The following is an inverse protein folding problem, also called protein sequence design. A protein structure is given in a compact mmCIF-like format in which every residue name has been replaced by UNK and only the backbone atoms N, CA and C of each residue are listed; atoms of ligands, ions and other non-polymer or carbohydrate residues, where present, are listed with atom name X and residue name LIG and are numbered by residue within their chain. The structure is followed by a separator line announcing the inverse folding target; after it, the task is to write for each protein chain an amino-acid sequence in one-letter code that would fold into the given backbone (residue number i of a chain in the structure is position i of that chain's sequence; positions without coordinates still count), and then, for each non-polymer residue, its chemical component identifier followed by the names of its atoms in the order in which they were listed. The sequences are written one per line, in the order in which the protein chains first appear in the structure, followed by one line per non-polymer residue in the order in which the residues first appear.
data_IF_236044085013
#
_entry.id   IF_236044085013
#
_cell.length_a   1.000
_cell.length_b   1.000
_cell.length_c   1.000
_cell.angle_alpha   90.00
_cell.angle_beta   90.00
_cell.angle_gamma   90.00
#
_symmetry.space_group_name_H-M   'P 1'
#
loop_
_entity.id
_entity.type
_entity.pdbx_description
1 polymer ?
#
# COMPACT_ATOMS: atom_id res chain seq x y z
N UNK A 1 14.99 -6.18 0.30
CA UNK A 1 14.06 -6.23 -0.29
C UNK A 1 13.14 -6.20 0.79
N UNK A 2 12.18 -5.03 0.93
CA UNK A 2 11.58 -5.03 2.50
C UNK A 2 9.84 -5.32 1.99
N UNK A 3 9.91 -5.41 3.45
CA UNK A 3 8.23 -6.64 3.39
C UNK A 3 7.00 -5.35 4.43
N UNK A 4 6.38 -4.96 3.92
CA UNK A 4 4.86 -4.21 4.73
C UNK A 4 3.60 -4.95 4.22
N UNK A 5 3.32 -4.82 6.12
CA UNK A 5 1.87 -5.32 6.36
C UNK A 5 0.77 -4.38 6.07
N UNK A 6 0.06 -4.62 5.06
CA UNK A 6 -0.95 -3.51 4.55
C UNK A 6 -2.60 -3.34 5.40
N UNK A 7 -2.18 -4.51 6.38
CA UNK A 7 -3.35 -4.59 7.19
C UNK A 7 -3.55 -3.34 8.29
N UNK A 8 -2.50 -2.33 8.61
CA UNK A 8 -2.00 -1.44 10.04
C UNK A 8 -2.82 -0.44 9.47
N UNK A 9 -2.99 0.72 10.30
CA UNK A 9 -3.92 1.61 10.28
C UNK A 9 -4.80 2.01 9.80
N UNK A 10 -5.12 3.22 8.75
CA UNK A 10 -6.57 3.02 8.15
C UNK A 10 -7.11 2.33 7.11
N UNK A 11 -6.11 1.26 7.15
CA UNK A 11 -6.75 -0.11 6.09
C UNK A 11 -6.07 0.45 4.75
N UNK A 12 -5.24 0.45 4.62
CA UNK A 12 -3.61 -0.01 3.67
C UNK A 12 -3.34 0.85 2.52
N UNK A 13 -4.37 1.71 2.15
CA UNK A 13 -4.27 2.65 1.15
C UNK A 13 -3.19 4.11 1.37
N UNK A 14 -2.88 4.47 2.76
CA UNK A 14 -2.08 5.53 2.64
C UNK A 14 -0.26 4.94 2.99
N UNK A 15 -0.54 3.55 3.97
CA UNK A 15 1.11 3.15 3.49
C UNK A 15 1.43 2.80 2.58
N UNK A 16 0.68 2.11 1.80
CA UNK A 16 0.59 1.63 -0.28
C UNK A 16 1.33 3.16 -0.70
N UNK A 17 0.30 4.16 -0.78
CA UNK A 17 1.28 5.39 -1.31
C UNK A 17 2.67 5.63 -1.28
N UNK A 18 2.57 5.79 0.50
CA UNK A 18 3.98 6.37 0.37
C UNK A 18 5.22 4.91 0.51
N UNK A 19 4.83 4.04 0.79
CA UNK A 19 6.29 2.79 0.65
C UNK A 19 6.33 2.77 -1.37
N UNK A 20 5.15 3.03 -1.65
CA UNK A 20 5.88 3.63 -3.40
C UNK A 20 6.50 4.78 -3.77
N UNK A 21 6.08 5.45 -3.12
CA UNK A 21 6.66 7.03 -3.30
C UNK A 21 8.56 6.75 -2.86
N UNK A 22 8.37 6.38 -1.34
CA UNK A 22 9.59 6.05 -0.99
C UNK A 22 10.75 4.54 -1.49
N UNK A 23 10.04 3.85 -2.55
CA UNK A 23 10.59 3.36 -3.04
C UNK A 23 10.99 3.69 -4.46
N UNK A 24 10.71 4.67 -5.13
CA UNK A 24 11.29 5.56 -6.48
C UNK A 24 12.02 6.75 -5.84
N UNK A 25 11.78 6.77 -4.56
CA UNK A 25 12.95 7.73 -4.65
C UNK A 25 14.75 7.20 -3.80
N UNK A 26 13.91 6.25 -3.38
CA UNK A 26 15.27 5.56 -2.93
C UNK A 26 16.17 4.71 -3.81
N UNK A 27 15.38 4.05 -4.81
CA UNK A 27 15.73 2.78 -5.31
C UNK A 27 15.09 1.50 -5.11
N UNK A 28 15.04 1.36 -3.13
CA UNK A 28 15.01 -0.07 -3.36
C UNK A 28 13.18 -0.70 -2.99
N UNK A 29 13.25 -1.87 -3.61
CA UNK A 29 12.12 -2.46 -3.79
C UNK A 29 11.53 -2.75 -2.80
N UNK A 30 10.21 -3.31 -2.51
CA UNK A 30 9.40 -3.68 -1.55
C UNK A 30 7.99 -4.73 -1.66
N UNK A 31 7.73 -5.12 -1.52
CA UNK A 31 6.68 -6.52 -1.23
C UNK A 31 5.47 -5.96 -0.03
N UNK A 32 4.25 -5.62 -0.11
CA UNK A 32 3.18 -5.47 0.71
C UNK A 32 2.17 -6.44 0.53
N UNK A 33 1.82 -7.22 1.73
CA UNK A 33 0.85 -8.25 1.99
C UNK A 33 -0.72 -7.39 2.30
N UNK A 34 -1.40 -7.99 2.08
CA UNK A 34 -2.93 -7.68 3.27
C UNK A 34 -3.10 -6.33 2.84
N UNK A 35 -3.15 -6.03 1.40
CA UNK A 35 -3.51 -4.68 1.21
C UNK A 35 -4.82 -4.14 1.31
N UNK A 36 -5.20 -3.10 2.17
CA UNK A 36 -6.36 -2.89 2.72
C UNK A 36 -7.34 -4.09 3.23
N UNK A 37 -6.74 -4.77 4.09
CA UNK A 37 -7.44 -5.92 4.96
C UNK A 37 -8.39 -5.50 5.79
N UNK A 38 -8.42 -4.71 6.28
CA UNK A 38 -9.78 -4.14 6.79
C UNK A 38 -10.90 -3.33 6.56
N UNK A 39 -10.97 -2.74 5.07
CA UNK A 39 -11.68 -2.39 4.57
C UNK A 39 -12.61 -3.47 3.96
N UNK A 40 -14.15 -2.67 4.14
CA UNK A 40 -15.05 -3.80 3.38
C UNK A 40 -15.04 -4.31 2.22
N UNK A 41 -14.38 -3.69 1.20
CA UNK A 41 -13.84 -3.40 -0.15
C UNK A 41 -12.28 -4.02 -0.09
N UNK A 42 -11.82 -5.14 0.08
CA UNK A 42 -9.78 -5.03 0.38
C UNK A 42 -9.58 -5.15 -0.66
N UNK A 43 -7.90 -5.08 -0.95
CA UNK A 43 -7.46 -5.47 -1.84
C UNK A 43 -6.50 -3.77 -2.86
N UNK A 44 -6.47 -4.19 -3.70
CA UNK A 44 -6.26 -2.56 -4.66
C UNK A 44 -7.68 -2.33 -5.07
N UNK A 45 -7.34 -0.83 -5.65
CA UNK A 45 -8.63 -0.25 -6.06
C UNK A 45 -8.06 0.91 -7.28
N UNK A 46 -9.05 0.68 -8.25
CA UNK A 46 -8.85 1.80 -8.78
C UNK A 46 -9.14 3.20 -8.56
N UNK A 47 -8.27 4.12 -8.20
CA UNK A 47 -8.40 5.45 -7.48
C UNK A 47 -9.71 6.24 -9.04
N UNK A 48 -10.50 7.15 -8.22
CA UNK A 48 -11.66 8.03 -8.96
C UNK A 48 -10.80 8.58 -10.26
N UNK A 49 -11.17 7.96 -11.43
CA UNK A 49 -11.03 8.68 -12.55
C UNK A 49 -11.92 9.76 -12.79
N UNK A 50 -11.82 10.84 -12.17
CA UNK A 50 -12.56 12.11 -12.94
C UNK A 50 -11.45 13.10 -13.76
#
# INVERSE_FOLDING_TARGET
MISIDGSQGEGGGQILRSALALSLVTGKPFTMSRIRAARKRPGLRLGNRR
#
